data_IF_769650641855
#
_entry.id   IF_769650641855
#
_cell.length_a   1.000
_cell.length_b   1.000
_cell.length_c   1.000
_cell.angle_alpha   90.00
_cell.angle_beta   90.00
_cell.angle_gamma   90.00
#
_symmetry.space_group_name_H-M   'P 1'
#
loop_
_entity.id
_entity.type
_entity.pdbx_description
1 polymer ?
#
# COMPACT_ATOMS: atom_id res chain seq x y z
N UNK A 1 -23.35 -48.88 -58.35
CA UNK A 1 -22.29 -48.82 -57.69
C UNK A 1 -22.04 -47.05 -57.78
N UNK A 2 -22.13 -45.78 -57.10
CA UNK A 2 -21.49 -45.12 -55.64
C UNK A 2 -19.82 -44.92 -56.43
N UNK A 3 -20.06 -43.94 -56.38
CA UNK A 3 -19.01 -42.91 -55.96
C UNK A 3 -19.40 -41.32 -56.19
N UNK A 4 -20.33 -40.60 -55.20
CA UNK A 4 -19.61 -39.39 -54.92
C UNK A 4 -18.85 -39.30 -54.11
N UNK A 5 -17.99 -37.92 -54.30
CA UNK A 5 -16.79 -37.25 -53.39
C UNK A 5 -15.95 -35.89 -54.35
N UNK A 6 -16.26 -34.63 -54.26
CA UNK A 6 -16.29 -33.81 -52.90
C UNK A 6 -14.84 -33.02 -53.13
N UNK A 7 -14.86 -32.14 -53.54
CA UNK A 7 -14.08 -31.03 -53.70
C UNK A 7 -14.03 -30.26 -51.89
N UNK A 8 -13.17 -30.56 -51.50
CA UNK A 8 -12.61 -30.03 -50.29
C UNK A 8 -12.15 -28.27 -50.34
N UNK A 9 -12.64 -27.22 -50.42
CA UNK A 9 -12.39 -26.00 -49.93
C UNK A 9 -10.95 -25.66 -48.82
N UNK A 10 -10.46 -26.04 -48.91
CA UNK A 10 -9.60 -25.50 -47.44
C UNK A 10 -9.59 -24.04 -47.20
N UNK A 11 -10.67 -23.79 -46.73
CA UNK A 11 -10.55 -22.49 -45.62
C UNK A 11 -9.69 -22.13 -44.91
N UNK A 12 -8.28 -21.88 -44.95
CA UNK A 12 -7.37 -21.33 -43.96
C UNK A 12 -7.82 -20.07 -43.25
N UNK A 13 -8.98 -20.17 -42.20
CA UNK A 13 -9.08 -19.57 -41.15
C UNK A 13 -7.87 -19.20 -40.63
N UNK A 14 -7.26 -17.87 -40.71
CA UNK A 14 -6.19 -17.53 -39.89
C UNK A 14 -6.97 -16.70 -39.08
N UNK A 15 -7.15 -17.31 -37.52
CA UNK A 15 -7.38 -16.62 -36.48
C UNK A 15 -6.31 -16.23 -35.96
N UNK A 16 -5.84 -14.69 -36.19
CA UNK A 16 -5.07 -14.05 -35.52
C UNK A 16 -5.24 -14.22 -34.10
N UNK A 17 -4.12 -14.95 -33.93
CA UNK A 17 -4.55 -14.63 -31.89
C UNK A 17 -4.38 -13.37 -31.64
N UNK A 18 -5.27 -12.76 -31.19
CA UNK A 18 -5.36 -11.36 -30.48
C UNK A 18 -4.62 -11.72 -29.35
N UNK A 19 -3.29 -10.88 -29.70
CA UNK A 19 -2.33 -10.90 -28.26
C UNK A 19 -2.93 -10.86 -26.83
N UNK A 20 -3.27 -11.30 -26.31
CA UNK A 20 -4.28 -11.55 -25.49
C UNK A 20 -3.49 -10.57 -24.23
N UNK A 21 -2.82 -8.82 -24.12
CA UNK A 21 -2.08 -7.90 -23.64
C UNK A 21 -2.95 -8.07 -22.31
N UNK A 22 -2.03 -8.84 -21.38
CA UNK A 22 -2.48 -8.99 -19.80
C UNK A 22 -2.50 -7.88 -19.53
N UNK A 23 -3.52 -7.37 -19.09
CA UNK A 23 -4.09 -5.80 -18.82
C UNK A 23 -3.27 -5.88 -17.19
N UNK A 24 -2.50 -5.07 -17.37
CA UNK A 24 -1.91 -4.84 -16.14
C UNK A 24 -3.12 -4.68 -14.93
N UNK A 25 -3.25 -4.97 -13.71
CA UNK A 25 -4.17 -4.39 -12.87
C UNK A 25 -3.64 -3.78 -11.63
N UNK A 26 -2.12 -4.00 -11.30
CA UNK A 26 -1.80 -3.29 -10.50
C UNK A 26 -0.35 -2.49 -11.44
N UNK A 27 -0.33 -0.97 -10.78
CA UNK A 27 0.28 0.09 -10.69
C UNK A 27 1.59 -0.06 -9.78
N UNK A 28 2.46 -0.01 -10.08
CA UNK A 28 3.66 -0.44 -8.70
C UNK A 28 4.17 1.02 -8.54
N UNK A 29 4.43 2.00 -7.69
CA UNK A 29 5.23 2.88 -7.06
C UNK A 29 6.74 2.79 -6.37
N UNK A 30 7.72 3.16 -6.97
CA UNK A 30 8.66 2.91 -6.02
C UNK A 30 8.88 4.04 -5.53
N UNK A 31 10.34 4.30 -4.47
CA UNK A 31 10.63 5.45 -3.78
C UNK A 31 9.79 6.63 -3.37
N UNK A 32 10.21 7.83 -3.53
CA UNK A 32 9.29 9.06 -2.20
C UNK A 32 8.20 8.86 -3.50
N UNK A 33 7.15 9.42 -2.51
CA UNK A 33 6.10 9.81 -3.01
C UNK A 33 5.94 11.32 -3.17
N UNK A 34 5.95 11.82 -4.10
CA UNK A 34 5.79 13.40 -4.92
C UNK A 34 4.49 13.28 -5.48
N UNK A 35 3.97 14.57 -6.17
CA UNK A 35 3.14 15.49 -6.81
C UNK A 35 3.48 14.11 -8.28
N UNK A 36 4.43 14.65 -8.61
CA UNK A 36 4.69 14.01 -10.15
C UNK A 36 4.56 12.55 -10.00
N UNK A 37 4.83 11.57 -8.64
CA UNK A 37 4.76 10.36 -8.96
C UNK A 37 3.19 9.96 -8.89
N UNK A 38 2.35 10.81 -8.18
CA UNK A 38 0.83 11.17 -8.55
C UNK A 38 0.51 11.18 -10.15
N UNK A 39 0.81 12.32 -10.47
CA UNK A 39 0.55 12.73 -11.68
C UNK A 39 0.95 11.01 -12.74
N UNK A 40 2.48 10.63 -12.58
CA UNK A 40 2.53 9.45 -13.47
C UNK A 40 1.61 8.64 -13.40
N UNK A 41 1.24 8.43 -11.80
CA UNK A 41 0.12 7.14 -11.81
C UNK A 41 -1.72 7.55 -12.40
N UNK A 42 -1.42 8.84 -12.36
CA UNK A 42 -2.89 9.34 -13.05
C UNK A 42 -2.64 9.05 -14.59
N UNK A 43 -1.64 9.30 -15.15
CA UNK A 43 -1.13 8.91 -16.75
C UNK A 43 -1.58 7.38 -16.98
N UNK A 44 -1.07 7.19 -16.21
CA UNK A 44 -0.47 5.55 -16.30
C UNK A 44 -2.53 4.62 -16.33
N UNK A 45 -3.17 5.26 -15.45
CA UNK A 45 -4.36 5.15 -15.48
C UNK A 45 -4.90 5.47 -16.58
N UNK A 46 -4.85 6.74 -17.22
CA UNK A 46 -6.02 7.22 -18.47
C UNK A 46 -5.22 5.83 -19.33
N UNK A 47 -4.30 5.30 -19.70
CA UNK A 47 -3.61 4.88 -20.37
C UNK A 47 -3.84 3.25 -20.48
N UNK A 48 -4.22 3.10 -19.46
CA UNK A 48 -4.76 1.83 -18.66
C UNK A 48 -5.84 1.50 -17.38
N UNK A 49 -7.28 1.95 -17.68
CA UNK A 49 -8.17 2.50 -17.27
C UNK A 49 -8.41 1.09 -16.19
N UNK A 50 -7.76 -0.01 -16.48
CA UNK A 50 -7.87 -1.69 -15.67
C UNK A 50 -7.26 -1.78 -14.64
N UNK A 51 -6.23 -0.87 -14.32
CA UNK A 51 -5.70 -0.50 -13.04
C UNK A 51 -6.97 -0.45 -11.85
N UNK A 52 -6.67 -1.89 -10.89
CA UNK A 52 -7.42 -1.51 -9.73
C UNK A 52 -6.57 -1.81 -8.63
N UNK A 53 -5.21 -1.62 -8.27
CA UNK A 53 -4.60 -2.65 -7.38
C UNK A 53 -3.09 -1.00 -7.75
N UNK A 54 -2.51 -0.72 -6.15
CA UNK A 54 -1.75 -0.20 -6.09
C UNK A 54 -0.08 -0.79 -5.29
N UNK A 55 0.75 -1.05 -5.75
CA UNK A 55 2.16 -1.53 -5.18
C UNK A 55 2.90 -0.56 -4.83
N UNK A 56 3.15 -0.41 -2.98
CA UNK A 56 4.29 0.09 -2.54
C UNK A 56 5.48 -0.19 -2.61
N UNK A 57 6.68 -0.05 -3.32
CA UNK A 57 7.44 -0.91 -3.25
C UNK A 57 8.92 -0.19 -2.81
N UNK A 58 9.06 -0.89 -1.13
CA UNK A 58 10.47 0.16 -0.87
C UNK A 58 10.11 1.99 -0.86
N UNK A 59 9.18 1.92 -0.45
CA UNK A 59 8.99 3.86 -0.41
C UNK A 59 9.01 4.21 0.77
N UNK A 60 9.75 5.79 0.63
CA UNK A 60 9.82 6.09 2.46
C UNK A 60 8.63 7.05 2.70
N UNK A 61 7.65 7.56 1.59
CA UNK A 61 6.68 8.49 1.78
C UNK A 61 7.34 9.48 1.12
N UNK A 62 6.66 10.42 1.88
CA UNK A 62 7.15 12.15 0.91
C UNK A 62 7.73 12.67 2.05
N UNK A 63 8.78 14.01 1.35
CA UNK A 63 9.28 14.75 1.90
C UNK A 63 9.22 15.88 1.78
N UNK A 64 7.63 15.94 1.38
CA UNK A 64 7.09 17.15 1.01
C UNK A 64 5.54 17.58 0.68
N UNK A 65 5.21 18.07 1.24
CA UNK A 65 3.43 18.11 0.17
C UNK A 65 3.03 16.79 1.13
N UNK A 66 2.88 16.15 2.15
CA UNK A 66 2.83 14.93 2.59
C UNK A 66 1.62 14.56 2.99
N UNK A 67 0.73 15.40 3.34
CA UNK A 67 -0.51 16.17 3.79
C UNK A 67 -1.91 15.98 2.26
N UNK A 68 -1.32 16.87 1.82
CA UNK A 68 -1.57 16.73 0.16
C UNK A 68 -1.57 15.66 -1.09
N UNK A 69 -0.38 14.96 -0.74
CA UNK A 69 -0.26 13.19 -1.37
C UNK A 69 -1.47 11.98 -0.69
N UNK A 70 -1.50 12.75 0.35
CA UNK A 70 -2.28 11.00 1.40
C UNK A 70 -3.75 11.82 0.54
N UNK A 71 -4.12 12.69 1.03
CA UNK A 71 -5.32 13.15 0.63
C UNK A 71 -5.41 13.04 -1.37
N UNK A 72 -4.49 13.05 -2.08
CA UNK A 72 -4.74 12.70 -3.61
C UNK A 72 -5.09 11.26 -3.70
N UNK A 73 -3.80 10.50 -3.19
CA UNK A 73 -4.20 8.98 -3.30
C UNK A 73 -5.23 8.72 -2.60
N UNK A 74 -6.28 8.75 -1.14
CA UNK A 74 -6.91 8.32 -0.96
C UNK A 74 -8.43 8.77 -1.93
N UNK A 75 -8.30 10.08 -2.24
CA UNK A 75 -9.54 10.30 -3.11
C UNK A 75 -9.55 8.94 -4.67
N UNK A 76 -8.32 9.04 -5.09
CA UNK A 76 -8.23 7.89 -5.91
C UNK A 76 -8.50 6.55 -5.42
N UNK A 77 -8.27 5.66 -4.76
CA UNK A 77 -8.42 4.58 -3.88
C UNK A 77 -10.32 4.32 -3.63
N UNK A 78 -10.66 5.87 -3.11
CA UNK A 78 -12.05 5.13 -3.09
C UNK A 78 -12.72 5.51 -4.18
N UNK A 79 -11.99 6.25 -5.24
CA UNK A 79 -13.08 6.64 -6.74
C UNK A 79 -13.04 4.86 -7.46
N UNK A 80 -12.11 4.26 -7.40
CA UNK A 80 -11.52 3.48 -7.93
C UNK A 80 -11.70 1.80 -7.25
N UNK A 81 -11.94 2.05 -6.11
CA UNK A 81 -12.31 1.42 -5.15
C UNK A 81 -10.67 -0.03 -5.17
N UNK A 82 -9.34 1.00 -4.84
CA UNK A 82 -8.44 0.33 -5.04
C UNK A 82 -8.05 -0.49 -3.57
N UNK A 83 -7.55 -1.73 -4.13
CA UNK A 83 -6.31 -2.86 -3.44
C UNK A 83 -5.35 -2.05 -3.37
N UNK A 84 -4.53 -2.26 -1.67
CA UNK A 84 -3.53 -1.60 -1.91
C UNK A 84 -2.30 -3.31 -1.42
N UNK A 85 -1.26 -2.66 -1.93
CA UNK A 85 0.02 -3.69 -1.48
C UNK A 85 1.51 -2.78 -1.03
N UNK A 86 2.02 -3.61 -0.16
CA UNK A 86 3.56 -3.09 0.21
C UNK A 86 4.52 -4.06 0.08
N UNK A 87 5.65 -4.10 -0.47
CA UNK A 87 6.97 -4.86 -0.35
C UNK A 87 7.98 -3.90 0.07
N UNK A 88 8.74 -4.49 1.24
CA UNK A 88 9.88 -3.86 1.46
C UNK A 88 9.53 -2.59 2.51
N UNK A 89 9.92 -1.50 2.35
CA UNK A 89 9.43 -0.69 3.48
C UNK A 89 8.72 0.03 2.93
N UNK A 90 7.77 0.22 3.46
CA UNK A 90 6.56 1.60 3.40
C UNK A 90 6.96 2.34 4.40
N UNK A 91 7.26 3.49 4.48
CA UNK A 91 6.90 4.46 5.90
C UNK A 91 6.22 5.78 5.33
N UNK A 92 5.76 6.30 6.75
CA UNK A 92 4.98 7.89 6.45
C UNK A 92 3.94 7.42 5.66
N UNK A 93 3.92 8.67 4.90
CA UNK A 93 2.69 8.92 3.74
C UNK A 93 2.11 7.43 3.34
N UNK A 94 3.41 6.95 2.49
CA UNK A 94 3.02 5.83 2.69
C UNK A 94 2.17 4.46 3.07
N UNK A 95 2.53 4.32 4.43
CA UNK A 95 2.10 3.24 5.27
C UNK A 95 0.51 3.88 5.29
N UNK A 96 0.19 5.32 5.64
CA UNK A 96 -0.61 5.82 5.13
C UNK A 96 -2.22 5.37 4.03
N UNK A 97 -1.29 5.60 3.21
CA UNK A 97 -1.87 5.52 1.91
C UNK A 97 -2.41 3.92 1.59
N UNK A 98 -1.23 3.42 1.96
CA UNK A 98 -1.32 1.78 2.15
C UNK A 98 -2.67 1.13 3.09
N UNK A 99 -2.98 1.77 4.45
CA UNK A 99 -3.52 1.44 4.99
C UNK A 99 -5.04 2.05 4.88
N UNK A 100 -5.03 2.58 4.00
CA UNK A 100 -6.44 2.97 3.00
C UNK A 100 -7.01 2.32 2.19
N UNK A 101 -6.21 1.31 2.07
CA UNK A 101 -6.80 0.59 0.46
C UNK A 101 -7.79 -0.20 1.01
N UNK A 102 -8.81 -0.32 0.24
CA UNK A 102 -10.39 -1.22 0.32
C UNK A 102 -10.01 -2.48 0.59
N UNK A 103 -9.09 -3.23 0.15
CA UNK A 103 -7.89 -4.50 0.50
C UNK A 103 -6.36 -4.26 0.70
N UNK A 104 -6.03 -4.51 1.34
CA UNK A 104 -4.54 -4.32 2.31
C UNK A 104 -4.13 -5.62 2.43
N UNK A 105 -2.29 -5.94 1.44
CA UNK A 105 -2.09 -6.79 1.31
C UNK A 105 -0.35 -6.37 2.09
N UNK A 106 0.37 -7.26 3.38
CA UNK A 106 1.45 -6.67 2.82
C UNK A 106 1.80 -8.09 2.32
N UNK A 107 2.89 -7.89 1.37
CA UNK A 107 3.44 -8.71 0.69
C UNK A 107 4.78 -9.40 1.61
N UNK A 108 5.40 -10.66 0.70
CA UNK A 108 6.50 -11.31 1.62
C UNK A 108 7.58 -10.52 0.76
N UNK A 109 8.40 -9.91 1.73
CA UNK A 109 9.96 -9.67 1.62
C UNK A 109 11.16 -10.58 1.54
N UNK A 110 12.17 -10.00 1.29
CA UNK A 110 13.24 -11.35 1.68
C UNK A 110 13.35 -11.36 2.58
N UNK A 111 14.30 -12.45 3.03
CA UNK A 111 14.50 -12.94 4.49
C UNK A 111 15.50 -11.70 5.05
N UNK A 112 16.61 -11.27 4.15
CA UNK A 112 17.65 -10.10 4.91
C UNK A 112 17.03 -8.79 4.99
N UNK A 113 15.71 -8.29 4.06
CA UNK A 113 14.51 -7.44 4.01
C UNK A 113 13.27 -7.62 4.45
N UNK A 114 12.98 -7.91 5.13
CA UNK A 114 11.58 -8.05 5.67
C UNK A 114 10.50 -6.57 5.01
N UNK A 115 8.99 -6.87 4.67
CA UNK A 115 8.07 -6.23 4.33
C UNK A 115 7.79 -5.64 6.05
N UNK A 116 8.17 -4.24 6.02
CA UNK A 116 7.81 -3.42 6.95
C UNK A 116 6.87 -1.81 7.01
N UNK A 117 5.89 -1.99 7.64
CA UNK A 117 5.03 -0.40 7.65
C UNK A 117 6.06 0.06 8.53
N UNK A 118 5.94 1.80 8.41
CA UNK A 118 6.25 2.49 9.28
C UNK A 118 5.29 3.12 9.71
N UNK A 119 4.43 4.04 10.72
CA UNK A 119 3.95 5.30 11.03
C UNK A 119 4.08 5.90 11.79
N UNK A 120 4.14 7.27 11.12
CA UNK A 120 4.35 8.60 12.69
C UNK A 120 3.28 9.35 11.57
N UNK A 121 3.61 10.35 13.10
CA UNK A 121 2.47 11.91 12.77
C UNK A 121 2.85 12.26 10.96
N UNK A 122 1.68 12.96 10.64
CA UNK A 122 2.62 13.48 9.35
C UNK A 122 2.82 15.08 9.76
N UNK A 123 3.96 15.25 9.58
CA UNK A 123 4.62 16.37 9.89
C UNK A 123 4.94 17.46 8.62
N UNK A 124 4.71 18.82 8.76
CA UNK A 124 5.04 19.82 8.22
C UNK A 124 7.06 19.94 7.72
N UNK A 125 7.54 19.89 6.77
CA UNK A 125 9.11 19.63 6.86
C UNK A 125 9.49 20.68 7.43
N UNK A 126 8.85 21.66 6.80
CA UNK A 126 9.52 23.38 7.14
C UNK A 126 9.86 23.62 8.59
N UNK A 127 8.75 23.30 9.38
CA UNK A 127 8.25 23.70 10.61
C UNK A 127 8.66 22.63 11.05
N UNK A 128 8.66 21.56 10.98
CA UNK A 128 8.72 19.95 11.86
C UNK A 128 7.96 20.08 12.67
N UNK A 129 6.68 20.20 12.68
CA UNK A 129 5.52 20.69 13.32
C UNK A 129 4.78 19.30 12.74
N UNK A 130 3.96 18.86 14.17
CA UNK A 130 2.90 17.74 13.72
C UNK A 130 1.48 18.34 13.28
N UNK A 131 1.17 17.96 12.01
CA UNK A 131 -0.12 18.39 11.40
C UNK A 131 -1.40 17.69 12.04
N UNK A 132 -1.53 18.00 12.96
CA UNK A 132 -2.41 17.29 14.07
C UNK A 132 -3.57 16.69 12.95
N UNK A 133 -4.05 17.63 12.75
CA UNK A 133 -5.89 17.90 12.05
C UNK A 133 -5.73 16.77 11.10
N UNK A 134 -4.79 16.70 10.01
CA UNK A 134 -4.59 15.50 9.43
C UNK A 134 -4.17 14.55 9.51
N UNK A 135 -3.17 14.63 10.49
CA UNK A 135 -2.80 13.35 11.05
C UNK A 135 -4.36 12.33 11.72
N UNK A 136 -5.22 12.95 12.34
CA UNK A 136 -5.93 12.64 13.21
C UNK A 136 -7.45 12.24 11.98
N UNK A 137 -7.69 12.78 11.10
CA UNK A 137 -8.43 12.47 9.70
C UNK A 137 -8.00 10.89 9.47
N UNK A 138 -6.58 11.17 9.35
CA UNK A 138 -6.01 9.79 8.50
C UNK A 138 -6.09 8.80 9.52
N UNK A 139 -6.26 8.97 11.11
CA UNK A 139 -6.42 7.82 11.57
C UNK A 139 -7.78 7.46 11.71
N UNK A 140 -9.00 8.44 12.07
CA UNK A 140 -10.18 7.86 11.59
C UNK A 140 -10.34 7.10 10.28
N UNK A 141 -9.47 7.54 9.34
CA UNK A 141 -10.24 7.02 8.12
C UNK A 141 -9.56 5.88 8.23
N UNK A 142 -8.19 5.30 8.55
CA UNK A 142 -7.75 4.03 8.48
C UNK A 142 -8.60 3.19 9.73
N UNK A 143 -8.81 3.45 10.45
CA UNK A 143 -9.64 2.87 11.92
C UNK A 143 -11.23 2.46 11.14
N UNK A 144 -11.91 2.77 9.98
CA UNK A 144 -12.85 2.97 9.37
C UNK A 144 -12.60 1.88 8.81
N UNK A 145 -11.60 1.66 7.77
CA UNK A 145 -11.41 0.92 6.60
C UNK A 145 -10.80 -0.76 6.93
N UNK A 146 -10.32 -0.15 7.93
CA UNK A 146 -10.51 -1.74 8.67
C UNK A 146 -11.18 -2.67 9.90
N UNK A 147 -12.74 -1.62 9.72
CA UNK A 147 -13.75 -1.96 10.56
C UNK A 147 -13.44 -1.96 12.12
N UNK A 148 -12.31 -1.14 12.86
CA UNK A 148 -11.57 -0.75 13.99
C UNK A 148 -10.85 -2.00 14.57
N UNK A 149 -10.41 -2.65 13.37
CA UNK A 149 -9.58 -3.89 13.92
C UNK A 149 -7.94 -2.81 14.24
N UNK A 150 -7.56 -1.63 13.47
CA UNK A 150 -6.68 -1.02 13.90
C UNK A 150 -7.22 0.15 14.74
N UNK A 151 -7.50 0.17 15.71
CA UNK A 151 -7.87 1.20 16.77
C UNK A 151 -7.10 2.50 16.39
N UNK A 152 -7.94 3.75 16.92
CA UNK A 152 -7.57 4.85 16.91
C UNK A 152 -6.55 5.03 17.98
N UNK A 153 -6.85 4.22 19.01
CA UNK A 153 -5.79 4.13 20.08
C UNK A 153 -4.59 3.70 20.12
N UNK A 154 -4.83 2.79 19.31
CA UNK A 154 -3.20 1.92 18.70
C UNK A 154 -2.64 3.16 17.88
N UNK A 155 -3.29 3.39 16.91
CA UNK A 155 -2.71 4.51 16.11
C UNK A 155 -2.03 5.72 16.53
N UNK A 156 -2.74 6.11 17.28
CA UNK A 156 -2.82 7.75 18.62
C UNK A 156 -0.62 7.12 19.25
N UNK A 157 -0.55 6.66 19.22
CA UNK A 157 0.61 6.12 19.95
C UNK A 157 1.67 6.81 18.91
N UNK A 158 1.52 7.11 17.64
CA UNK A 158 2.30 7.60 17.04
C UNK A 158 2.74 9.29 17.47
N UNK A 159 1.94 9.51 18.57
CA UNK A 159 1.97 10.86 18.95
C UNK A 159 2.89 11.44 20.26
N UNK A 160 3.43 9.64 20.47
CA UNK A 160 4.66 9.57 21.51
C UNK A 160 5.36 9.60 21.24
N UNK A 161 5.80 10.20 20.09
CA UNK A 161 7.16 10.08 19.19
C UNK A 161 7.75 10.93 19.79
N UNK A 162 9.28 11.06 19.91
CA UNK A 162 10.19 12.15 20.18
C UNK A 162 11.19 13.00 19.02
N UNK A 163 10.81 12.28 18.06
CA UNK A 163 11.37 12.68 16.76
C UNK A 163 10.33 12.74 15.38
N UNK A 164 10.77 13.04 14.18
CA UNK A 164 9.83 12.55 12.99
C UNK A 164 10.52 11.11 12.69
N UNK A 165 11.52 10.13 13.29
CA UNK A 165 11.65 9.35 12.58
C UNK A 165 11.55 8.17 14.22
N UNK A 166 10.94 7.96 14.94
CA UNK A 166 10.17 7.41 15.36
C UNK A 166 9.02 7.01 15.01
N UNK A 167 7.81 5.78 15.54
CA UNK A 167 6.37 5.91 15.13
C UNK A 167 6.16 4.06 15.65
N UNK A 168 5.06 3.50 14.96
CA UNK A 168 4.71 2.92 15.21
C UNK A 168 5.11 1.94 13.82
N UNK A 169 5.70 0.60 14.06
CA UNK A 169 6.06 -0.21 13.11
C UNK A 169 5.00 -1.57 12.44
N UNK A 170 4.90 -1.84 12.08
CA UNK A 170 4.24 -3.23 11.81
C UNK A 170 4.99 -4.06 10.74
N UNK A 171 5.48 -5.04 11.06
CA UNK A 171 5.98 -6.26 10.05
C UNK A 171 5.19 -7.19 9.66
N UNK A 172 6.16 -7.63 8.17
CA UNK A 172 4.97 -8.75 8.00
C UNK A 172 5.69 -10.14 8.60
N UNK A 173 6.65 -10.01 9.17
CA UNK A 173 6.51 -11.45 9.99
C UNK A 173 7.04 -10.88 11.29
N UNK A 174 5.96 -12.03 12.10
CA UNK A 174 6.79 -11.54 13.58
C UNK A 174 8.17 -11.34 13.87
N UNK A 175 8.28 -10.59 15.37
CA UNK A 175 9.43 -11.04 15.99
C UNK A 175 9.77 -11.56 16.48
N UNK A 176 11.25 -11.82 17.26
CA UNK A 176 11.28 -13.36 18.07
C UNK A 176 10.44 -13.47 18.92
N UNK A 177 9.86 -12.38 19.46
CA UNK A 177 8.96 -12.25 20.63
C UNK A 177 7.82 -12.95 20.32
N UNK A 178 7.26 -12.78 18.82
CA UNK A 178 6.16 -13.68 18.30
C UNK A 178 5.12 -12.39 17.69
N UNK A 179 5.57 -10.82 18.08
CA UNK A 179 4.82 -10.14 18.08
C UNK A 179 4.99 -9.06 16.54
N UNK A 180 3.92 -8.74 16.40
CA UNK A 180 3.86 -7.76 14.64
C UNK A 180 4.29 -6.58 14.47
N UNK A 181 3.14 -5.63 16.11
CA UNK A 181 3.15 -4.58 16.05
C UNK A 181 4.39 -3.92 16.97
N UNK A 182 5.27 -3.31 16.31
CA UNK A 182 5.59 -2.15 17.73
C UNK A 182 6.13 -0.42 17.68
N UNK A 183 6.17 -0.17 19.27
CA UNK A 183 6.17 1.35 19.59
C UNK A 183 7.66 1.87 18.98
N UNK A 184 8.20 2.53 18.65
CA UNK A 184 9.37 3.57 18.55
C UNK A 184 10.00 4.50 19.19
N UNK A 185 10.36 5.25 19.90
CA UNK A 185 9.80 6.42 20.27
C UNK A 185 10.52 7.45 19.74
N UNK A 186 12.04 7.06 19.22
CA UNK A 186 12.94 7.82 18.15
C UNK A 186 13.70 6.65 17.32
N UNK A 187 14.65 6.81 16.16
CA UNK A 187 15.59 6.28 15.72
C UNK A 187 16.50 5.66 16.68
N UNK A 188 16.82 4.03 16.50
CA UNK A 188 17.25 4.15 17.25
C UNK A 188 17.08 3.47 18.58
N UNK A 189 16.16 3.74 19.26
CA UNK A 189 15.46 3.16 20.53
C UNK A 189 14.95 1.86 20.30
N UNK A 190 14.90 1.21 21.25
CA UNK A 190 14.54 -0.12 21.59
C UNK A 190 12.75 -0.11 21.03
N UNK A 191 12.63 -1.41 20.19
CA UNK A 191 11.13 -1.58 19.97
C UNK A 191 10.42 -2.17 20.91
N UNK A 192 9.14 -1.75 21.38
CA UNK A 192 8.35 -1.84 22.52
C UNK A 192 7.19 -2.32 21.88
N UNK A 193 6.84 -3.52 22.43
CA UNK A 193 5.91 -4.64 21.62
C UNK A 193 4.86 -3.79 22.14
N UNK A 194 3.45 -3.52 21.21
CA UNK A 194 2.47 -3.30 21.27
C UNK A 194 0.88 -4.33 21.52
N UNK A 195 1.19 -5.16 21.04
CA UNK A 195 0.05 -5.75 20.24
C UNK A 195 0.44 -7.40 19.74
N UNK A 196 -0.82 -8.28 20.65
CA UNK A 196 -0.23 -9.53 20.42
C UNK A 196 -1.12 -10.45 18.91
N UNK A 197 -1.66 -8.68 18.08
CA UNK A 197 -2.57 -9.45 17.19
C UNK A 197 -1.51 -9.55 15.92
N UNK A 198 -1.96 -10.26 15.01
CA UNK A 198 -1.45 -10.72 13.97
C UNK A 198 -2.22 -9.90 12.69
N UNK A 199 -1.70 -10.06 11.81
CA UNK A 199 -1.69 -8.73 10.30
C UNK A 199 -3.25 -9.42 10.31
N UNK A 200 -3.87 -10.51 9.87
CA UNK A 200 -5.18 -10.42 9.91
C UNK A 200 -6.39 -10.13 10.65
N UNK A 201 -6.09 -10.28 11.80
CA UNK A 201 -6.80 -9.33 12.93
C UNK A 201 -6.21 -7.78 13.57
N UNK A 202 -5.38 -7.38 12.31
CA UNK A 202 -5.72 -5.67 11.69
C UNK A 202 -6.45 -5.78 10.92
N UNK A 203 -6.60 -6.68 9.62
CA UNK A 203 -7.54 -6.39 8.63
C UNK A 203 -6.56 -6.34 7.70
N UNK A 204 -5.24 -6.63 7.56
CA UNK A 204 -4.31 -6.79 6.38
C UNK A 204 -4.04 -8.64 6.28
N UNK A 205 -3.91 -8.36 4.99
CA UNK A 205 -4.18 -9.66 4.45
C UNK A 205 -2.51 -9.73 4.05
N UNK A 206 -1.95 -10.98 3.94
CA UNK A 206 -0.81 -12.14 3.73
C UNK A 206 -0.79 -12.27 2.10
N UNK A 207 0.18 -12.50 1.44
CA UNK A 207 0.37 -13.19 0.58
C UNK A 207 0.96 -14.79 0.87
N UNK A 208 0.13 -15.66 0.87
CA UNK A 208 1.04 -17.00 0.90
C UNK A 208 2.32 -17.47 0.38
#
# INVERSE_FOLDING_TARGET
MKLLCLLALILSCYVGAADAQTTQVRYRISDSLTLDTYRTFEAALKLNPAIRELEFFNSNGSSGYADSIVNLFQLKIDELKLHTYARGFCDSTCAFIFLMGHKRTLLNGTEDNPTILKLHPIFNASMNEVVSFSTDKYIQEISNRSANKITQEVLKKMYLTTDRHGGIIIKQKPGADGKYIYFQARYGDQLQAMSSQSLIELGIDTEE
#
